data_IF_181804588372
#
_entry.id   IF_181804588372
#
_cell.length_a   1.000
_cell.length_b   1.000
_cell.length_c   1.000
_cell.angle_alpha   90.00
_cell.angle_beta   90.00
_cell.angle_gamma   90.00
#
_symmetry.space_group_name_H-M   'P 1'
#
loop_
_entity.id
_entity.type
_entity.pdbx_description
1 polymer ?
#
# COMPACT_ATOMS: atom_id res chain seq x y z
N UNK A 1 -0.07 19.89 4.99
CA UNK A 1 0.11 19.62 6.62
C UNK A 1 -0.99 19.45 7.58
N UNK A 2 -1.53 18.52 7.92
CA UNK A 2 -3.20 18.71 8.93
C UNK A 2 -2.55 19.10 10.05
N UNK A 3 -2.80 20.38 10.38
CA UNK A 3 -2.65 20.63 12.01
C UNK A 3 -3.63 19.34 12.55
N UNK A 4 -3.01 18.59 13.47
CA UNK A 4 -3.50 17.87 14.65
C UNK A 4 -4.02 19.00 15.83
N UNK A 5 -5.20 19.64 15.66
CA UNK A 5 -6.32 20.37 16.74
C UNK A 5 -5.68 19.54 17.76
N UNK A 6 -4.63 20.76 19.07
CA UNK A 6 -4.34 19.81 19.92
C UNK A 6 -5.65 19.68 20.70
N UNK A 7 -6.34 19.06 21.62
CA UNK A 7 -7.10 18.82 22.17
C UNK A 7 -7.37 19.70 23.57
N UNK A 8 -7.80 20.76 23.66
CA UNK A 8 -7.71 21.29 24.40
C UNK A 8 -8.13 20.80 25.72
N UNK A 9 -7.42 20.92 27.17
CA UNK A 9 -7.18 19.87 28.27
C UNK A 9 -8.55 20.95 29.06
N UNK A 10 -9.92 20.27 29.20
CA UNK A 10 -10.50 21.35 29.91
C UNK A 10 -10.47 21.34 31.63
N UNK A 11 -10.12 22.31 32.25
CA UNK A 11 -9.77 22.32 33.45
C UNK A 11 -10.68 21.80 34.43
N UNK A 12 -10.37 21.34 35.71
CA UNK A 12 -11.04 21.10 36.49
C UNK A 12 -12.49 21.67 36.64
N UNK A 13 -12.44 22.70 36.63
CA UNK A 13 -13.97 23.99 36.65
C UNK A 13 -15.08 22.82 35.83
N UNK A 14 -14.52 22.38 34.79
CA UNK A 14 -15.90 21.65 34.14
C UNK A 14 -16.07 19.87 34.14
N UNK A 15 -15.76 19.67 35.43
CA UNK A 15 -15.72 18.19 36.12
C UNK A 15 -17.06 18.21 36.83
N UNK A 16 -17.52 19.19 37.41
CA UNK A 16 -18.78 19.56 37.77
C UNK A 16 -20.15 19.88 37.05
N UNK A 17 -20.62 19.05 37.07
CA UNK A 17 -22.05 19.16 36.36
C UNK A 17 -22.81 20.09 37.17
N UNK A 18 -22.62 20.55 37.84
CA UNK A 18 -23.63 22.00 38.19
C UNK A 18 -23.35 23.29 37.24
N UNK A 19 -21.80 23.24 37.57
CA UNK A 19 -20.64 24.68 36.66
C UNK A 19 -21.81 24.19 35.20
N UNK A 20 -21.65 23.29 34.73
CA UNK A 20 -21.94 23.25 33.28
C UNK A 20 -23.33 23.84 33.21
N UNK A 21 -24.38 23.18 33.95
CA UNK A 21 -26.14 23.30 34.10
C UNK A 21 -25.76 25.05 34.31
N UNK A 22 -24.90 25.75 35.03
CA UNK A 22 -25.24 27.38 35.38
C UNK A 22 -24.83 27.78 34.41
N UNK A 23 -23.61 27.36 33.85
CA UNK A 23 -22.94 28.26 32.10
C UNK A 23 -23.82 27.98 30.95
N UNK A 24 -24.53 26.97 30.88
CA UNK A 24 -25.87 26.62 29.99
C UNK A 24 -26.85 27.39 30.14
N UNK A 25 -27.07 27.29 31.41
CA UNK A 25 -28.24 28.45 31.62
C UNK A 25 -28.25 29.97 31.51
N UNK A 26 -26.98 30.00 32.01
CA UNK A 26 -26.47 31.71 31.37
C UNK A 26 -26.07 32.11 30.00
N UNK A 27 -25.61 30.86 29.27
CA UNK A 27 -25.27 30.83 27.85
C UNK A 27 -27.01 31.13 26.92
N UNK A 28 -27.96 30.23 27.63
CA UNK A 28 -29.32 30.35 27.10
C UNK A 28 -30.24 31.78 27.16
N UNK A 29 -29.74 32.02 28.48
CA UNK A 29 -30.50 33.32 28.58
C UNK A 29 -29.99 34.39 27.37
N UNK A 30 -28.72 34.80 27.55
CA UNK A 30 -27.89 35.74 27.07
C UNK A 30 -27.89 35.27 25.17
N UNK A 31 -28.68 34.43 25.07
CA UNK A 31 -28.59 34.08 23.56
C UNK A 31 -30.13 33.91 22.88
N UNK A 32 -31.12 34.36 23.73
CA UNK A 32 -32.43 34.02 23.99
C UNK A 32 -33.45 32.30 23.38
N UNK A 33 -32.73 31.52 23.57
CA UNK A 33 -32.41 30.26 23.82
C UNK A 33 -33.46 29.42 24.55
N UNK A 34 -34.34 28.94 24.45
CA UNK A 34 -35.41 28.65 25.08
C UNK A 34 -34.80 28.03 26.30
N UNK A 35 -35.35 27.99 27.46
CA UNK A 35 -34.96 27.40 28.97
C UNK A 35 -35.53 26.01 29.25
N UNK A 36 -34.77 25.07 29.26
CA UNK A 36 -34.94 24.15 29.86
C UNK A 36 -34.68 22.69 28.40
N UNK A 37 -34.21 23.63 27.21
CA UNK A 37 -34.05 22.67 25.88
C UNK A 37 -32.22 22.71 25.86
N UNK A 38 -31.73 21.57 25.68
CA UNK A 38 -30.06 21.49 26.01
C UNK A 38 -29.91 22.17 24.21
N UNK A 39 -28.71 23.90 23.87
CA UNK A 39 -28.80 23.95 22.88
C UNK A 39 -28.21 22.72 21.82
N UNK A 40 -28.28 22.99 20.93
CA UNK A 40 -27.42 22.10 19.69
C UNK A 40 -26.19 22.14 19.37
N UNK A 41 -25.40 21.14 19.01
CA UNK A 41 -23.42 21.56 18.79
C UNK A 41 -23.59 22.80 18.09
N UNK A 42 -24.33 22.67 16.67
CA UNK A 42 -24.40 23.87 16.01
C UNK A 42 -24.42 25.07 16.57
N UNK A 43 -25.34 25.75 17.15
CA UNK A 43 -25.59 26.88 17.84
C UNK A 43 -24.72 27.00 18.76
N UNK A 44 -24.10 26.46 19.73
CA UNK A 44 -23.06 26.94 20.63
C UNK A 44 -21.84 27.18 19.84
N UNK A 45 -21.20 26.47 18.97
CA UNK A 45 -19.99 26.61 18.05
C UNK A 45 -20.42 27.90 17.25
N UNK A 46 -21.33 27.88 17.02
CA UNK A 46 -21.76 29.24 16.05
C UNK A 46 -22.06 30.52 16.73
N UNK A 47 -22.04 30.14 18.17
CA UNK A 47 -21.76 31.52 19.03
C UNK A 47 -20.83 31.65 20.12
N UNK A 48 -19.63 30.76 19.27
CA UNK A 48 -18.14 30.54 19.92
C UNK A 48 -18.16 29.87 21.45
N UNK A 49 -19.53 29.63 21.71
CA UNK A 49 -19.51 28.42 22.72
C UNK A 49 -18.68 27.16 22.42
N UNK A 50 -17.55 27.04 22.57
CA UNK A 50 -16.94 25.91 22.13
C UNK A 50 -16.19 25.38 22.93
N UNK A 51 -16.10 25.86 24.54
CA UNK A 51 -15.35 24.72 25.70
C UNK A 51 -17.00 24.09 26.33
N UNK A 52 -18.27 25.11 26.02
CA UNK A 52 -19.52 24.24 26.03
C UNK A 52 -19.77 23.12 25.59
N UNK A 53 -19.13 22.96 23.85
CA UNK A 53 -19.15 21.56 23.54
C UNK A 53 -18.58 20.29 24.29
N UNK A 54 -17.56 21.03 24.18
CA UNK A 54 -16.42 20.17 25.06
C UNK A 54 -16.95 19.37 26.66
N UNK A 55 -17.31 20.10 27.35
CA UNK A 55 -18.05 19.96 28.69
C UNK A 55 -19.22 18.95 28.23
N UNK A 56 -19.98 19.31 27.65
CA UNK A 56 -20.79 17.96 27.24
C UNK A 56 -20.54 16.92 26.94
N UNK A 57 -19.37 16.63 25.78
CA UNK A 57 -18.72 15.19 25.50
C UNK A 57 -18.29 15.06 26.60
N UNK A 58 -17.60 15.62 27.32
CA UNK A 58 -16.99 15.20 28.67
C UNK A 58 -17.85 14.67 29.76
N UNK A 59 -18.95 15.21 29.82
CA UNK A 59 -19.94 14.34 30.47
C UNK A 59 -21.19 13.35 29.91
N UNK A 60 -20.46 13.01 28.98
CA UNK A 60 -20.98 11.60 28.44
C UNK A 60 -21.89 12.14 27.17
N UNK A 61 -21.50 13.31 26.88
CA UNK A 61 -22.50 13.88 25.21
C UNK A 61 -24.13 14.31 25.68
N UNK A 62 -24.65 15.26 24.69
CA UNK A 62 -26.21 15.34 25.07
C UNK A 62 -27.06 14.71 25.46
N UNK A 63 -27.38 13.47 24.96
CA UNK A 63 -28.47 12.80 25.92
C UNK A 63 -28.08 12.61 27.00
N UNK A 64 -27.22 12.51 28.27
CA UNK A 64 -26.78 12.04 29.29
C UNK A 64 -26.79 13.32 30.26
N UNK A 65 -26.60 14.40 29.11
CA UNK A 65 -26.29 16.19 30.05
C UNK A 65 -27.89 16.56 30.19
N UNK A 66 -28.42 16.10 28.82
CA UNK A 66 -30.31 16.45 28.94
C UNK A 66 -30.69 15.76 30.14
N UNK A 67 -30.63 14.64 30.14
CA UNK A 67 -31.05 13.68 31.38
C UNK A 67 -30.53 14.04 32.57
N UNK A 68 -29.37 13.99 32.74
CA UNK A 68 -29.01 14.48 33.87
C UNK A 68 -29.41 16.45 34.81
N UNK A 69 -29.87 16.86 33.73
CA UNK A 69 -30.30 18.00 34.11
C UNK A 69 -31.96 18.18 34.10
N UNK A 70 -32.51 17.31 33.70
CA UNK A 70 -33.92 17.36 33.59
C UNK A 70 -34.39 18.44 32.40
N UNK A 71 -33.06 18.38 31.16
CA UNK A 71 -33.46 19.50 30.01
C UNK A 71 -34.14 18.47 28.65
N UNK A 72 -34.89 19.01 27.50
CA UNK A 72 -35.24 18.29 26.70
C UNK A 72 -34.08 18.68 25.43
N UNK A 73 -33.93 17.55 24.68
CA UNK A 73 -33.39 17.63 23.67
C UNK A 73 -34.03 18.20 22.35
N UNK A 74 -33.63 18.75 21.49
CA UNK A 74 -34.57 19.58 20.52
C UNK A 74 -34.77 18.72 19.42
N UNK A 75 -36.14 18.97 18.97
CA UNK A 75 -36.72 17.48 17.84
C UNK A 75 -35.56 17.19 16.81
N UNK A 76 -34.76 17.53 16.94
CA UNK A 76 -33.92 17.42 15.40
C UNK A 76 -33.06 16.22 15.91
N UNK A 77 -33.80 14.68 15.66
CA UNK A 77 -33.03 13.56 15.40
C UNK A 77 -31.56 13.17 15.88
N UNK A 78 -30.90 14.31 15.03
CA UNK A 78 -29.44 14.09 14.60
C UNK A 78 -28.91 15.18 14.72
N UNK A 79 -27.79 15.39 15.80
CA UNK A 79 -26.56 15.90 16.61
C UNK A 79 -25.63 15.50 15.07
N UNK A 80 -25.78 16.70 13.78
CA UNK A 80 -25.04 16.53 12.98
C UNK A 80 -23.80 16.53 13.15
N UNK A 81 -22.71 15.45 12.79
CA UNK A 81 -21.27 15.16 13.39
C UNK A 81 -20.41 16.37 12.52
N UNK A 82 -19.77 17.35 13.48
CA UNK A 82 -19.20 18.29 12.85
C UNK A 82 -18.06 18.68 11.74
N UNK A 83 -18.21 16.81 11.01
CA UNK A 83 -16.99 17.07 9.41
C UNK A 83 -18.36 17.33 8.70
N UNK A 84 -19.38 16.95 8.80
CA UNK A 84 -20.89 17.71 7.58
C UNK A 84 -21.02 19.23 7.79
N UNK A 85 -20.98 19.86 8.97
CA UNK A 85 -21.22 21.49 8.74
C UNK A 85 -19.73 22.18 8.27
N UNK A 86 -18.40 21.45 8.66
CA UNK A 86 -17.16 21.82 7.78
C UNK A 86 -17.15 21.66 6.11
N UNK A 87 -17.54 20.61 5.92
CA UNK A 87 -17.59 20.25 4.58
C UNK A 87 -18.46 20.90 3.52
N UNK A 88 -19.66 21.23 4.72
CA UNK A 88 -20.38 22.52 3.61
C UNK A 88 -20.19 23.59 3.62
N UNK A 89 -19.29 24.19 4.59
CA UNK A 89 -18.43 25.85 4.29
C UNK A 89 -17.46 25.36 3.06
N UNK A 90 -16.54 24.08 3.42
CA UNK A 90 -15.56 23.83 2.06
C UNK A 90 -16.55 24.25 1.15
N UNK A 91 -17.27 23.35 0.80
CA UNK A 91 -18.16 23.58 -0.72
C UNK A 91 -18.44 25.06 -0.81
N UNK A 92 -18.97 25.32 -0.23
CA UNK A 92 -19.46 27.01 -0.46
C UNK A 92 -18.64 27.54 -1.08
N UNK A 93 -16.98 27.41 -0.43
CA UNK A 93 -15.84 28.10 -0.91
C UNK A 93 -15.36 28.01 -1.77
N UNK A 94 -15.48 26.28 -2.19
CA UNK A 94 -14.96 25.77 -3.61
C UNK A 94 -16.25 26.45 -4.54
N UNK A 95 -17.25 26.22 -4.41
CA UNK A 95 -18.82 27.48 -5.19
C UNK A 95 -18.04 28.47 -5.75
N UNK A 96 -17.74 29.50 -4.45
CA UNK A 96 -17.38 30.88 -5.40
C UNK A 96 -16.07 30.86 -6.30
N UNK A 97 -15.01 30.12 -5.60
CA UNK A 97 -13.76 30.03 -6.30
C UNK A 97 -14.05 29.29 -8.13
N UNK A 98 -15.45 28.36 -7.74
CA UNK A 98 -15.68 28.34 -9.48
C UNK A 98 -15.86 29.14 -10.16
N UNK A 99 -16.93 30.02 -9.56
CA UNK A 99 -17.85 31.06 -9.95
C UNK A 99 -16.88 32.14 -9.92
N UNK A 100 -15.88 32.70 -9.69
CA UNK A 100 -15.04 33.51 -9.76
C UNK A 100 -14.36 33.09 -11.44
N UNK A 101 -13.74 31.63 -11.81
CA UNK A 101 -13.20 30.86 -12.53
C UNK A 101 -13.63 31.10 -13.27
N UNK A 102 -15.41 31.20 -13.41
CA UNK A 102 -16.25 31.45 -15.01
C UNK A 102 -16.06 32.82 -15.35
N UNK A 103 -16.44 33.47 -14.46
CA UNK A 103 -16.04 35.02 -14.60
C UNK A 103 -14.80 35.28 -15.53
N UNK A 104 -13.75 35.25 -14.74
CA UNK A 104 -12.43 35.39 -15.27
C UNK A 104 -12.04 35.09 -16.18
N UNK A 105 -12.55 33.93 -17.20
CA UNK A 105 -12.52 33.22 -18.61
C UNK A 105 -13.68 33.28 -19.21
N UNK A 106 -14.78 34.11 -18.70
CA UNK A 106 -15.61 34.44 -19.59
C UNK A 106 -16.41 33.12 -19.73
N UNK A 107 -16.71 31.92 -19.20
CA UNK A 107 -17.35 30.68 -19.61
C UNK A 107 -18.75 31.32 -19.78
N UNK A 108 -19.42 30.19 -20.24
CA UNK A 108 -20.76 30.57 -20.65
C UNK A 108 -21.81 30.34 -18.98
N UNK A 109 -22.40 31.24 -18.54
CA UNK A 109 -23.53 31.23 -17.70
C UNK A 109 -23.58 30.20 -17.39
N UNK A 110 -24.29 29.77 -18.67
CA UNK A 110 -25.35 28.71 -18.30
C UNK A 110 -24.77 27.29 -18.30
N UNK A 111 -23.53 27.12 -18.71
CA UNK A 111 -22.79 26.05 -18.47
C UNK A 111 -21.93 25.74 -17.57
N UNK A 112 -22.14 24.16 -16.59
CA UNK A 112 -21.08 23.82 -15.57
C UNK A 112 -19.47 23.56 -16.59
N UNK A 113 -18.13 24.21 -16.09
CA UNK A 113 -17.05 23.86 -16.37
C UNK A 113 -16.35 22.42 -16.28
N UNK A 114 -16.47 22.24 -17.34
CA UNK A 114 -15.42 20.65 -17.47
C UNK A 114 -14.64 20.54 -16.16
N UNK A 115 -14.68 18.98 -15.91
CA UNK A 115 -13.16 19.02 -14.87
C UNK A 115 -11.85 19.45 -15.65
N UNK A 116 -11.93 19.20 -16.47
CA UNK A 116 -10.74 19.37 -17.77
C UNK A 116 -10.27 21.16 -17.95
N UNK A 117 -11.62 21.67 -17.92
CA UNK A 117 -11.76 23.20 -17.92
C UNK A 117 -11.11 23.57 -16.38
N UNK A 118 -11.48 23.11 -15.42
CA UNK A 118 -10.83 23.61 -14.12
C UNK A 118 -9.59 23.07 -13.93
N UNK A 119 -9.08 22.08 -14.04
CA UNK A 119 -7.82 21.49 -14.07
C UNK A 119 -6.97 22.17 -15.05
N UNK A 120 -7.31 22.79 -16.47
CA UNK A 120 -6.43 23.60 -16.93
C UNK A 120 -6.34 24.95 -16.51
N UNK A 121 -7.31 25.65 -16.05
CA UNK A 121 -6.86 26.99 -15.89
C UNK A 121 -6.33 26.77 -14.02
N UNK A 122 -7.08 26.45 -12.87
CA UNK A 122 -6.95 26.22 -11.53
C UNK A 122 -6.64 24.88 -10.96
N UNK A 123 -5.37 24.20 -10.84
CA UNK A 123 -5.12 22.98 -11.13
C UNK A 123 -5.58 22.57 -9.43
N UNK A 124 -5.04 23.73 -8.54
CA UNK A 124 -4.71 23.27 -7.38
C UNK A 124 -6.41 23.16 -6.90
N UNK A 125 -7.36 24.24 -7.22
CA UNK A 125 -8.81 24.42 -7.20
C UNK A 125 -9.46 22.51 -7.57
N UNK A 126 -9.10 22.48 -9.09
CA UNK A 126 -9.54 21.01 -9.12
C UNK A 126 -9.23 19.43 -8.32
N UNK A 127 -7.98 19.58 -7.73
CA UNK A 127 -7.57 18.83 -6.69
C UNK A 127 -7.85 18.98 -5.55
N UNK A 128 -8.62 19.87 -4.80
CA UNK A 128 -9.61 20.15 -4.20
C UNK A 128 -10.92 19.72 -4.25
N UNK A 129 -11.55 19.45 -5.10
CA UNK A 129 -12.78 19.13 -5.67
C UNK A 129 -13.24 18.19 -5.52
N UNK A 130 -11.63 17.02 -6.34
CA UNK A 130 -11.91 15.84 -6.79
C UNK A 130 -11.09 15.24 -5.41
N UNK A 131 -10.94 15.41 -4.41
CA UNK A 131 -10.74 15.58 -2.40
C UNK A 131 -11.87 14.82 -2.24
N UNK A 132 -13.16 15.58 -2.34
CA UNK A 132 -14.59 15.55 -2.08
C UNK A 132 -15.34 14.28 -3.27
N UNK A 133 -15.80 12.84 -2.71
CA UNK A 133 -16.20 12.44 -3.27
C UNK A 133 -17.38 12.45 -4.44
N UNK A 134 -18.12 13.84 -4.07
CA UNK A 134 -18.73 14.35 -4.63
C UNK A 134 -19.14 15.68 -4.80
N UNK A 135 -17.91 16.75 -4.77
CA UNK A 135 -17.93 18.26 -4.83
C UNK A 135 -18.35 18.55 -5.72
N UNK A 136 -17.89 18.22 -6.88
CA UNK A 136 -18.19 18.38 -8.20
C UNK A 136 -19.68 18.88 -8.37
N UNK A 137 -20.22 17.43 -8.33
CA UNK A 137 -21.53 16.87 -8.53
C UNK A 137 -22.64 17.62 -7.30
N UNK A 138 -21.61 18.39 -6.41
CA UNK A 138 -22.94 19.16 -5.04
C UNK A 138 -22.56 20.86 -5.40
N UNK A 139 -21.69 21.17 -6.25
CA UNK A 139 -21.20 22.45 -6.19
C UNK A 139 -22.29 22.56 -8.19
N UNK A 140 -22.16 21.38 -9.29
CA UNK A 140 -23.12 21.81 -9.77
C UNK A 140 -24.52 21.94 -9.87
N UNK A 141 -24.91 21.51 -8.51
CA UNK A 141 -26.32 21.42 -8.26
C UNK A 141 -26.63 22.85 -7.01
N UNK A 142 -25.48 23.43 -6.67
CA UNK A 142 -25.88 24.69 -5.76
C UNK A 142 -25.72 25.55 -6.86
N UNK A 143 -24.77 25.63 -8.03
CA UNK A 143 -25.14 26.84 -9.08
C UNK A 143 -26.58 26.48 -10.13
N UNK A 144 -27.50 25.41 -9.36
CA UNK A 144 -28.43 25.39 -10.26
C UNK A 144 -28.56 24.77 -11.66
N UNK A 145 -27.26 23.91 -12.19
CA UNK A 145 -27.10 23.25 -13.45
C UNK A 145 -27.34 21.81 -13.44
N UNK A 146 -28.22 21.42 -14.38
CA UNK A 146 -28.78 19.58 -15.00
C UNK A 146 -27.33 19.22 -14.64
N UNK A 147 -27.09 18.45 -13.67
CA UNK A 147 -26.33 16.55 -13.74
C UNK A 147 -26.83 15.76 -14.81
N UNK A 148 -26.23 15.61 -16.04
CA UNK A 148 -26.55 14.08 -16.50
C UNK A 148 -25.61 13.36 -15.61
N UNK A 149 -26.44 12.59 -15.20
CA UNK A 149 -26.07 11.28 -14.24
C UNK A 149 -25.56 10.32 -15.48
N UNK A 150 -24.63 10.68 -16.37
CA UNK A 150 -23.73 9.17 -17.12
C UNK A 150 -23.74 8.51 -15.99
N UNK A 151 -25.13 6.95 -16.16
CA UNK A 151 -24.52 6.29 -15.56
C UNK A 151 -23.12 5.40 -16.16
N UNK A 152 -22.52 5.12 -15.07
CA UNK A 152 -21.31 4.42 -15.29
C UNK A 152 -21.16 3.28 -16.82
N UNK A 153 -21.51 2.98 -16.62
CA UNK A 153 -22.16 2.01 -18.07
C UNK A 153 -21.67 2.51 -19.01
N UNK A 154 -21.97 3.65 -19.55
CA UNK A 154 -22.40 4.22 -20.66
C UNK A 154 -20.46 4.80 -21.37
N UNK A 155 -20.03 5.27 -20.48
CA UNK A 155 -19.02 5.55 -20.58
C UNK A 155 -17.58 4.40 -21.03
N UNK A 156 -17.65 3.46 -20.64
CA UNK A 156 -16.61 2.37 -20.94
C UNK A 156 -16.91 1.69 -22.55
N UNK A 157 -18.15 1.98 -22.77
CA UNK A 157 -18.55 1.26 -23.98
C UNK A 157 -17.98 1.86 -25.65
N UNK A 158 -17.82 3.30 -25.21
CA UNK A 158 -17.41 4.20 -26.48
C UNK A 158 -15.80 3.92 -26.91
N UNK A 159 -14.64 3.88 -25.83
CA UNK A 159 -13.69 3.66 -26.00
C UNK A 159 -12.89 2.39 -26.56
N UNK A 160 -13.34 1.50 -26.01
CA UNK A 160 -12.81 0.15 -25.69
C UNK A 160 -13.15 -1.18 -26.88
N UNK A 161 -14.11 -0.46 -27.29
CA UNK A 161 -15.09 -1.50 -28.24
C UNK A 161 -14.61 -2.14 -29.67
N UNK A 162 -13.64 -1.57 -30.09
CA UNK A 162 -13.35 -2.10 -31.05
C UNK A 162 -12.09 -3.37 -31.54
N UNK A 163 -11.17 -2.91 -30.08
CA UNK A 163 -10.31 -4.27 -29.01
C UNK A 163 -11.07 -5.64 -28.61
N UNK A 164 -12.41 -5.23 -28.13
CA UNK A 164 -12.90 -6.53 -27.06
C UNK A 164 -13.52 -7.02 -28.29
N UNK A 165 -13.83 -6.81 -29.61
CA UNK A 165 -14.87 -7.95 -30.48
C UNK A 165 -14.73 -9.08 -30.75
N UNK A 166 -12.87 -8.99 -31.41
CA UNK A 166 -12.15 -9.62 -31.07
C UNK A 166 -11.60 -11.11 -30.43
N UNK A 167 -11.11 -10.25 -29.43
CA UNK A 167 -10.39 -11.29 -28.16
C UNK A 167 -12.25 -11.74 -27.27
N UNK A 168 -13.19 -11.44 -27.02
CA UNK A 168 -13.88 -12.15 -26.25
C UNK A 168 -14.86 -13.02 -27.34
N UNK A 169 -14.67 -13.50 -28.44
CA UNK A 169 -14.88 -14.98 -28.59
C UNK A 169 -15.41 -15.65 -28.23
N UNK A 170 -16.81 -15.89 -26.68
CA UNK A 170 -17.17 -16.30 -26.20
C UNK A 170 -16.14 -18.14 -26.15
N UNK A 171 -15.24 -18.08 -25.21
CA UNK A 171 -14.88 -19.43 -24.72
C UNK A 171 -16.13 -20.11 -24.45
N UNK A 172 -15.62 -21.59 -24.77
CA UNK A 172 -16.92 -22.65 -24.73
C UNK A 172 -16.73 -22.84 -22.65
N UNK A 173 -18.29 -22.77 -22.18
CA UNK A 173 -18.36 -23.35 -21.18
C UNK A 173 -17.25 -24.34 -20.61
N UNK A 174 -16.60 -24.18 -19.35
CA UNK A 174 -15.72 -24.82 -18.75
C UNK A 174 -14.17 -24.40 -19.03
N UNK A 175 -13.66 -24.04 -19.82
CA UNK A 175 -12.53 -23.43 -20.85
C UNK A 175 -11.52 -22.91 -19.77
N UNK A 176 -12.34 -22.40 -18.79
CA UNK A 176 -10.95 -21.62 -17.80
C UNK A 176 -11.19 -22.61 -16.75
N UNK A 177 -12.00 -24.10 -16.71
CA UNK A 177 -11.27 -24.64 -15.50
C UNK A 177 -10.30 -25.74 -15.76
N UNK A 178 -10.13 -25.53 -16.73
CA UNK A 178 -8.23 -26.04 -17.12
C UNK A 178 -6.88 -25.18 -16.97
N UNK A 179 -6.35 -26.03 -16.19
CA UNK A 179 -5.18 -25.22 -15.58
C UNK A 179 -4.71 -24.63 -17.20
N UNK A 180 -4.34 -26.03 -17.73
CA UNK A 180 -3.59 -25.81 -18.89
C UNK A 180 -3.97 -24.75 -19.79
N UNK A 181 -5.17 -24.47 -20.46
CA UNK A 181 -5.69 -23.26 -20.89
C UNK A 181 -5.42 -22.17 -20.64
N UNK A 182 -5.42 -21.79 -19.53
CA UNK A 182 -4.66 -20.55 -18.24
C UNK A 182 -3.59 -20.52 -18.83
N UNK A 183 -2.56 -21.33 -18.50
CA UNK A 183 -1.14 -21.60 -18.92
C UNK A 183 -1.10 -20.91 -20.50
N UNK A 184 -1.99 -21.37 -21.36
CA UNK A 184 -1.86 -21.33 -22.59
C UNK A 184 -1.95 -19.85 -22.96
N UNK A 185 -3.48 -19.27 -22.53
CA UNK A 185 -3.85 -18.08 -22.31
C UNK A 185 -2.61 -16.81 -21.69
N UNK A 186 -2.02 -17.08 -20.35
CA UNK A 186 -1.01 -16.91 -20.25
C UNK A 186 0.29 -16.30 -20.89
N UNK A 187 0.86 -17.41 -21.71
CA UNK A 187 2.08 -17.67 -22.69
C UNK A 187 1.62 -16.66 -23.49
N UNK A 188 0.34 -16.88 -24.07
CA UNK A 188 -0.04 -16.08 -25.51
C UNK A 188 -0.10 -14.54 -24.96
N UNK A 189 -0.68 -13.62 -24.21
CA UNK A 189 -0.90 -12.79 -23.18
C UNK A 189 0.66 -11.97 -23.25
N UNK A 190 1.77 -12.60 -22.83
CA UNK A 190 3.29 -12.67 -22.56
C UNK A 190 3.63 -12.46 -23.95
N UNK A 191 3.89 -13.16 -24.69
CA UNK A 191 4.34 -13.10 -26.24
C UNK A 191 3.82 -11.59 -26.71
N UNK A 192 2.41 -11.47 -26.80
CA UNK A 192 1.76 -10.04 -27.33
C UNK A 192 2.27 -8.76 -26.69
N UNK A 193 2.20 -9.28 -25.51
CA UNK A 193 2.77 -7.61 -25.01
C UNK A 193 4.43 -7.59 -24.16
N UNK A 194 5.48 -8.54 -24.60
CA UNK A 194 6.59 -8.59 -24.56
C UNK A 194 6.78 -8.83 -23.21
N UNK A 195 6.46 -9.73 -22.51
CA UNK A 195 6.73 -9.76 -20.83
C UNK A 195 7.28 -11.29 -20.66
N UNK A 196 8.10 -11.39 -19.23
CA UNK A 196 8.62 -12.69 -19.61
C UNK A 196 7.90 -13.51 -19.42
N UNK A 197 7.69 -14.49 -20.60
CA UNK A 197 7.28 -16.09 -20.24
C UNK A 197 7.05 -16.89 -18.96
N UNK A 198 7.90 -16.92 -18.31
CA UNK A 198 8.35 -17.77 -16.64
C UNK A 198 7.65 -16.71 -15.95
N UNK A 199 6.84 -15.61 -15.69
CA UNK A 199 6.23 -15.02 -14.91
C UNK A 199 5.05 -15.06 -14.72
N UNK A 200 4.03 -15.40 -13.98
CA UNK A 200 2.51 -14.81 -13.98
C UNK A 200 2.73 -13.20 -13.87
N UNK A 201 1.62 -12.52 -15.12
CA UNK A 201 1.81 -10.73 -15.20
C UNK A 201 0.82 -10.96 -13.50
N UNK A 202 1.10 -9.12 -13.33
CA UNK A 202 0.33 -8.94 -12.27
C UNK A 202 -0.88 -8.65 -12.41
N UNK A 203 -1.74 -8.79 -11.60
CA UNK A 203 -3.58 -8.39 -11.79
C UNK A 203 -3.48 -7.24 -12.43
N UNK A 204 -2.89 -6.22 -12.08
CA UNK A 204 -3.37 -4.70 -12.48
C UNK A 204 -2.39 -4.40 -14.51
N UNK A 205 -1.68 -5.40 -14.70
CA UNK A 205 -1.04 -5.49 -16.01
C UNK A 205 -2.30 -6.33 -16.83
N UNK A 206 -2.70 -7.42 -16.13
CA UNK A 206 -3.57 -8.27 -17.20
C UNK A 206 -5.14 -7.16 -17.25
N UNK A 207 -5.61 -6.63 -15.92
CA UNK A 207 -6.60 -6.08 -16.23
C UNK A 207 -6.63 -4.38 -16.97
N UNK A 208 -5.21 -3.88 -16.80
CA UNK A 208 -4.77 -2.89 -17.59
C UNK A 208 -5.17 -2.74 -19.40
N UNK A 209 -4.57 -4.20 -19.78
CA UNK A 209 -4.57 -4.86 -21.51
C UNK A 209 -6.00 -5.56 -21.65
N UNK A 210 -7.30 -5.73 -20.20
CA UNK A 210 -8.39 -5.70 -20.61
C UNK A 210 -8.81 -7.30 -20.87
N UNK A 211 -7.51 -7.83 -20.25
CA UNK A 211 -7.63 -8.91 -20.17
C UNK A 211 -7.93 -9.71 -18.54
N UNK A 212 -9.58 -9.09 -17.82
CA UNK A 212 -9.75 -9.79 -16.55
C UNK A 212 -9.97 -10.81 -16.76
N UNK A 213 -10.93 -11.63 -17.67
CA UNK A 213 -11.03 -13.48 -18.33
C UNK A 213 -9.80 -14.15 -17.70
N UNK A 214 -8.77 -13.71 -17.86
CA UNK A 214 -7.28 -14.66 -17.18
C UNK A 214 -7.62 -14.51 -15.87
N UNK A 215 -7.03 -13.14 -15.36
CA UNK A 215 -7.42 -12.45 -13.84
C UNK A 215 -8.44 -13.67 -13.27
N UNK A 216 -9.29 -13.29 -13.83
CA UNK A 216 -10.76 -14.11 -12.84
C UNK A 216 -10.22 -15.87 -13.06
N UNK A 217 -10.06 -16.13 -13.77
CA UNK A 217 -9.73 -17.63 -13.96
C UNK A 217 -8.49 -17.45 -12.82
N UNK A 218 -7.36 -17.02 -12.57
CA UNK A 218 -6.28 -17.46 -11.82
C UNK A 218 -7.10 -17.22 -10.24
N UNK A 219 -7.79 -16.24 -9.82
CA UNK A 219 -8.45 -16.24 -8.55
C UNK A 219 -9.27 -17.29 -8.43
N UNK A 220 -9.96 -17.99 -9.31
CA UNK A 220 -10.91 -18.95 -9.15
C UNK A 220 -10.38 -20.26 -8.91
N UNK A 221 -9.04 -20.16 -9.64
CA UNK A 221 -8.15 -21.67 -9.20
C UNK A 221 -6.94 -21.38 -7.54
N UNK A 222 -7.72 -20.27 -7.19
CA UNK A 222 -6.87 -20.15 -5.93
C UNK A 222 -5.61 -19.07 -5.69
N UNK A 223 -5.41 -18.34 -7.02
CA UNK A 223 -4.59 -16.88 -6.89
C UNK A 223 -3.80 -17.60 -7.63
N UNK A 224 -2.86 -16.19 -7.93
CA UNK A 224 -1.71 -16.05 -8.61
C UNK A 224 0.36 -17.24 -7.92
N UNK A 225 0.02 -17.52 -7.20
CA UNK A 225 0.55 -17.70 -5.87
C UNK A 225 0.59 -20.12 -6.67
N UNK A 226 -0.68 -20.19 -6.19
CA UNK A 226 -1.23 -21.60 -6.91
C UNK A 226 -1.17 -22.00 -8.02
N UNK A 227 -1.64 -21.17 -9.31
CA UNK A 227 -1.26 -21.48 -10.55
C UNK A 227 -0.13 -21.64 -10.70
N UNK A 228 0.64 -20.16 -10.46
CA UNK A 228 2.31 -20.20 -10.79
C UNK A 228 3.02 -21.45 -10.17
N UNK A 229 2.91 -22.14 -9.27
CA UNK A 229 3.31 -23.71 -8.91
C UNK A 229 2.36 -24.39 -10.00
N UNK A 230 1.13 -24.34 -10.25
CA UNK A 230 0.87 -25.22 -10.96
C UNK A 230 1.07 -25.63 -12.13
N UNK A 231 1.85 -24.30 -13.13
CA UNK A 231 2.49 -24.44 -14.02
C UNK A 231 3.83 -24.08 -14.37
N UNK A 232 4.43 -24.23 -13.24
CA UNK A 232 5.81 -24.00 -13.66
C UNK A 232 6.20 -22.23 -13.59
N UNK A 233 5.64 -21.74 -13.81
CA UNK A 233 5.87 -20.44 -13.61
C UNK A 233 5.84 -19.70 -11.85
N UNK A 234 6.64 -17.95 -12.05
CA UNK A 234 6.94 -17.53 -11.30
C UNK A 234 5.91 -16.59 -10.95
N UNK A 235 5.68 -16.58 -9.51
CA UNK A 235 5.10 -15.31 -9.06
C UNK A 235 5.64 -13.80 -9.27
N UNK A 236 4.92 -12.92 -9.76
CA UNK A 236 5.61 -11.30 -10.03
C UNK A 236 6.01 -10.63 -8.66
N UNK A 237 5.59 -10.88 -7.65
CA UNK A 237 5.45 -10.45 -6.51
C UNK A 237 6.95 -11.17 -6.13
N UNK A 238 7.07 -12.44 -5.83
CA UNK A 238 8.40 -13.35 -5.92
C UNK A 238 9.80 -13.30 -6.87
N UNK A 239 9.44 -12.99 -8.17
CA UNK A 239 10.24 -12.32 -9.16
C UNK A 239 10.93 -11.08 -8.85
N UNK A 240 9.70 -9.79 -7.96
CA UNK A 240 10.48 -8.30 -8.59
C UNK A 240 11.31 -8.50 -7.00
N UNK A 241 10.78 -9.28 -5.85
CA UNK A 241 11.69 -9.05 -4.45
C UNK A 241 12.57 -10.22 -5.22
N UNK A 242 13.27 -10.82 -5.78
CA UNK A 242 14.50 -11.33 -6.39
C UNK A 242 15.73 -10.32 -6.91
N UNK A 243 14.72 -9.72 -8.05
CA UNK A 243 15.46 -8.92 -9.10
C UNK A 243 15.71 -7.72 -8.12
N UNK A 244 15.06 -6.85 -7.54
CA UNK A 244 14.80 -6.17 -6.59
C UNK A 244 16.56 -6.25 -5.52
N UNK A 245 16.17 -7.76 -4.77
CA UNK A 245 17.94 -7.79 -3.97
C UNK A 245 18.56 -8.07 -4.75
N UNK A 246 19.04 -9.08 -5.98
CA UNK A 246 20.30 -9.10 -6.96
C UNK A 246 20.53 -7.41 -7.38
N UNK A 247 19.80 -6.20 -7.97
CA UNK A 247 20.07 -5.14 -7.88
C UNK A 247 20.89 -4.49 -6.60
N UNK A 248 20.22 -4.75 -5.39
CA UNK A 248 20.96 -4.18 -4.32
C UNK A 248 22.16 -4.80 -4.08
N UNK A 249 22.13 -6.15 -4.22
CA UNK A 249 23.60 -6.80 -3.60
C UNK A 249 24.68 -5.99 -4.75
N UNK A 250 24.57 -6.02 -5.91
CA UNK A 250 25.26 -5.19 -6.99
C UNK A 250 25.34 -3.36 -6.52
N UNK A 251 24.71 -3.45 -5.95
CA UNK A 251 24.68 -1.89 -6.22
C UNK A 251 25.71 -1.45 -4.69
N UNK A 252 25.33 -2.25 -3.78
CA UNK A 252 26.05 -2.46 -2.37
C UNK A 252 27.72 -2.84 -2.78
N UNK A 253 27.74 -3.97 -3.41
CA UNK A 253 29.29 -3.92 -3.97
C UNK A 253 30.03 -2.76 -4.84
N UNK A 254 28.93 -2.02 -5.68
CA UNK A 254 29.59 -0.87 -6.34
C UNK A 254 30.13 0.08 -5.50
N UNK A 255 29.25 0.22 -4.70
CA UNK A 255 29.43 1.22 -3.21
C UNK A 255 30.09 0.99 -3.10
N UNK A 256 30.49 -0.22 -2.30
CA UNK A 256 31.94 -0.54 -1.52
C UNK A 256 32.84 -0.28 -2.56
N UNK A 257 32.96 -0.36 -3.25
CA UNK A 257 34.66 -0.46 -4.68
C UNK A 257 34.64 1.09 -4.90
N UNK A 258 33.81 1.88 -4.77
CA UNK A 258 33.83 3.24 -4.85
C UNK A 258 34.40 4.43 -3.69
N UNK A 259 33.47 3.68 -3.08
CA UNK A 259 33.92 4.42 -1.39
C UNK A 259 34.52 4.01 -0.59
N UNK A 260 35.91 2.99 -0.95
CA UNK A 260 36.92 2.03 -0.38
C UNK A 260 36.41 1.44 0.95
N UNK A 261 35.37 0.82 1.11
CA UNK A 261 35.04 0.14 2.06
C UNK A 261 34.68 -1.59 1.54
N UNK A 262 35.50 -2.10 0.89
CA UNK A 262 35.40 -3.72 0.81
C UNK A 262 35.46 -4.04 1.94
N UNK A 263 34.49 -5.37 1.69
CA UNK A 263 34.49 -6.42 2.83
C UNK A 263 33.20 -5.81 3.92
N UNK A 264 33.16 -4.07 4.13
CA UNK A 264 32.64 -3.52 5.24
C UNK A 264 31.14 -3.35 4.86
N UNK A 265 30.29 -3.80 5.14
CA UNK A 265 28.53 -3.16 5.40
C UNK A 265 28.81 -1.64 5.69
N UNK A 266 28.06 -0.49 4.32
CA UNK A 266 27.76 0.47 4.48
C UNK A 266 27.08 0.50 5.68
N UNK A 267 27.01 2.19 6.63
CA UNK A 267 25.58 2.13 7.84
C UNK A 267 24.86 2.90 7.05
N UNK A 268 23.61 2.70 7.46
CA UNK A 268 22.30 3.89 7.01
C UNK A 268 22.76 5.06 6.46
N UNK A 269 23.37 5.59 7.67
CA UNK A 269 23.91 7.45 8.07
C UNK A 269 24.82 7.14 6.45
N UNK A 270 25.79 6.42 6.04
CA UNK A 270 27.09 6.20 4.91
C UNK A 270 26.17 6.38 3.30
N UNK A 271 25.22 5.66 3.39
CA UNK A 271 24.67 5.37 2.33
C UNK A 271 23.75 7.20 2.22
N UNK A 272 22.87 7.53 3.57
CA UNK A 272 22.77 8.88 3.14
C UNK A 272 23.27 10.20 2.82
N UNK A 273 24.56 10.01 3.40
CA UNK A 273 25.69 11.07 3.37
C UNK A 273 26.31 11.06 2.27
N UNK A 274 26.12 9.76 1.28
CA UNK A 274 26.59 9.66 0.12
C UNK A 274 26.06 10.09 -1.25
N UNK A 275 24.30 10.18 -0.76
CA UNK A 275 22.68 10.87 -1.06
C UNK A 275 22.65 9.46 -1.61
N UNK A 276 22.82 8.25 -1.48
CA UNK A 276 22.24 7.15 -2.01
C UNK A 276 21.16 6.79 -0.97
N UNK A 277 20.00 7.38 -0.63
CA UNK A 277 18.65 6.92 0.22
C UNK A 277 18.19 6.23 -0.31
N UNK A 278 18.06 5.74 -1.51
CA UNK A 278 17.55 4.54 -2.16
C UNK A 278 17.83 3.50 -1.95
N UNK A 279 19.31 2.90 -1.62
CA UNK A 279 19.51 1.80 -1.28
C UNK A 279 19.54 1.74 0.08
N UNK A 280 19.66 3.10 1.17
CA UNK A 280 19.23 2.95 2.80
C UNK A 280 17.98 1.94 2.79
N UNK A 281 16.65 2.71 2.28
CA UNK A 281 15.20 2.36 2.18
C UNK A 281 15.18 0.50 1.53
N UNK A 282 16.05 0.48 0.80
CA UNK A 282 16.35 -1.46 -0.10
C UNK A 282 17.32 -1.94 1.00
N UNK A 283 18.15 -1.65 1.38
CA UNK A 283 18.65 -2.42 2.78
C UNK A 283 17.88 -3.05 3.86
N UNK A 284 17.05 -1.55 4.22
CA UNK A 284 15.58 -2.10 5.20
C UNK A 284 14.72 -2.58 4.89
N UNK A 285 14.48 -3.12 3.89
CA UNK A 285 12.98 -3.75 3.23
C UNK A 285 13.58 -5.19 2.98
N UNK A 286 14.94 -5.06 2.94
CA UNK A 286 15.65 -7.09 2.40
C UNK A 286 16.20 -7.35 4.03
N UNK A 287 15.59 -6.47 5.43
CA UNK A 287 16.36 -7.26 6.84
C UNK A 287 17.26 -6.55 7.62
N UNK A 288 17.31 -5.17 6.84
CA UNK A 288 18.45 -4.20 7.29
C UNK A 288 20.20 -4.43 7.50
N UNK A 289 20.53 -3.31 7.86
CA UNK A 289 22.51 -3.51 7.53
C UNK A 289 22.44 -4.73 8.39
N UNK A 290 22.64 -5.10 9.61
CA UNK A 290 23.08 -6.27 10.28
C UNK A 290 22.82 -7.89 9.69
N UNK A 291 21.33 -7.97 9.48
CA UNK A 291 21.08 -9.14 8.45
C UNK A 291 21.89 -9.20 7.29
N UNK A 292 21.36 -8.06 6.36
CA UNK A 292 22.21 -8.52 5.32
C UNK A 292 24.01 -8.26 5.21
N UNK A 293 24.31 -7.71 6.14
CA UNK A 293 25.61 -8.10 6.42
C UNK A 293 25.98 -9.18 6.54
N UNK A 294 25.34 -9.74 7.76
CA UNK A 294 25.60 -11.49 8.01
C UNK A 294 25.57 -12.49 6.82
N UNK A 295 24.20 -12.01 5.97
CA UNK A 295 23.98 -12.74 4.57
C UNK A 295 25.49 -12.91 4.13
N UNK A 296 25.47 -11.49 3.10
CA UNK A 296 26.32 -11.30 2.73
C UNK A 296 28.39 -11.32 2.64
N UNK A 297 28.38 -11.67 3.75
CA UNK A 297 29.96 -12.32 4.36
C UNK A 297 30.64 -10.50 5.12
N UNK A 298 29.80 -9.89 4.80
CA UNK A 298 30.15 -8.20 5.23
C UNK A 298 30.43 -7.76 6.32
N UNK A 299 31.88 -7.24 6.77
CA UNK A 299 31.62 -6.86 8.59
C UNK A 299 31.04 -5.76 8.82
N UNK A 300 30.48 -5.51 9.85
CA UNK A 300 29.24 -4.11 10.44
C UNK A 300 30.52 -3.68 11.14
N UNK A 301 30.44 -1.97 11.09
CA UNK A 301 31.49 -1.27 11.74
C UNK A 301 31.00 -1.18 13.07
N UNK A 302 29.81 -1.71 13.48
CA UNK A 302 29.60 -1.61 14.78
C UNK A 302 29.17 -3.30 15.51
N UNK A 303 30.74 -3.37 16.37
CA UNK A 303 30.24 -5.20 16.91
C UNK A 303 29.00 -4.41 17.80
N UNK A 304 27.98 -5.42 17.67
CA UNK A 304 26.90 -5.09 18.86
C UNK A 304 26.51 -6.71 19.05
N UNK A 305 25.90 -6.70 20.29
CA UNK A 305 26.01 -8.44 20.58
C UNK A 305 25.12 -9.39 19.54
N UNK A 306 24.00 -8.54 19.14
CA UNK A 306 23.41 -9.02 17.83
C UNK A 306 23.85 -9.63 17.07
N UNK A 307 25.07 -9.14 16.59
CA UNK A 307 26.11 -9.25 15.51
C UNK A 307 26.51 -10.60 15.37
N UNK A 308 27.13 -10.95 16.65
CA UNK A 308 27.75 -12.41 17.57
C UNK A 308 26.33 -13.40 17.23
N UNK A 309 25.51 -13.21 17.27
CA UNK A 309 24.83 -14.21 17.11
C UNK A 309 24.18 -14.62 15.25
N UNK A 310 24.63 -14.04 14.86
CA UNK A 310 24.21 -13.87 13.24
C UNK A 310 25.42 -14.24 12.78
N UNK A 311 26.23 -14.80 12.86
CA UNK A 311 27.67 -15.99 12.17
C UNK A 311 27.03 -17.07 11.49
N UNK A 312 26.85 -16.72 10.24
CA UNK A 312 26.53 -17.78 8.98
C UNK A 312 28.21 -18.40 8.54
N UNK A 313 28.95 -18.15 8.56
CA UNK A 313 30.58 -18.54 7.87
C UNK A 313 31.12 -17.14 7.11
N UNK A 314 32.16 -17.86 6.73
CA UNK A 314 32.44 -16.78 5.51
C UNK A 314 31.35 -17.20 4.15
N UNK A 315 31.92 -15.96 3.82
CA UNK A 315 31.08 -15.64 2.52
C UNK A 315 31.63 -14.51 1.78
N UNK A 316 31.10 -14.61 0.45
CA UNK A 316 31.36 -13.34 -0.39
C UNK A 316 30.10 -12.68 -1.15
N UNK A 317 30.63 -11.31 -1.07
CA UNK A 317 29.82 -10.71 -2.60
C UNK A 317 29.40 -10.78 -3.39
N UNK A 318 30.84 -11.07 -4.31
CA UNK A 318 30.88 -11.56 -5.55
C UNK A 318 30.52 -12.74 -6.02
N UNK A 319 30.95 -13.15 -5.04
CA UNK A 319 29.96 -14.64 -5.40
C UNK A 319 28.69 -14.63 -5.19
N UNK A 320 27.72 -14.18 -4.39
CA UNK A 320 26.72 -13.95 -4.15
C UNK A 320 26.23 -13.42 -5.18
N UNK A 321 26.48 -12.33 -5.94
CA UNK A 321 26.32 -11.66 -7.11
C UNK A 321 26.10 -12.66 -8.39
N UNK A 322 27.49 -13.73 -8.20
CA UNK A 322 27.45 -14.47 -10.00
C UNK A 322 26.48 -15.38 -9.25
N UNK A 323 26.35 -15.90 -8.16
CA UNK A 323 25.44 -16.98 -8.14
C UNK A 323 23.62 -17.21 -8.56
N UNK A 324 23.36 -15.36 -7.73
CA UNK A 324 22.05 -14.71 -7.97
C UNK A 324 22.16 -14.93 -9.84
N UNK A 325 22.78 -13.59 -10.60
CA UNK A 325 23.20 -13.85 -11.64
C UNK A 325 22.81 -14.85 -12.42
N UNK A 326 23.21 -16.32 -12.05
CA UNK A 326 23.53 -17.63 -12.66
C UNK A 326 21.72 -18.24 -12.27
N UNK A 327 21.62 -18.06 -11.18
CA UNK A 327 19.99 -18.20 -10.75
C UNK A 327 18.95 -17.58 -11.56
N UNK A 328 18.78 -15.73 -11.95
CA UNK A 328 18.14 -15.47 -12.55
C UNK A 328 17.85 -16.01 -13.70
N UNK A 329 19.61 -16.79 -14.73
CA UNK A 329 19.22 -17.19 -16.12
C UNK A 329 18.38 -18.85 -16.40
N UNK A 330 18.96 -19.66 -14.88
CA UNK A 330 18.67 -20.82 -14.65
C UNK A 330 17.95 -21.36 -13.89
N UNK A 331 17.02 -20.56 -12.74
CA UNK A 331 16.54 -20.95 -12.25
C UNK A 331 14.84 -21.79 -12.06
N UNK A 332 14.48 -22.76 -11.63
CA UNK A 332 13.35 -23.30 -11.59
C UNK A 332 12.46 -22.41 -10.86
N UNK A 333 10.99 -22.87 -10.46
CA UNK A 333 10.13 -22.77 -9.45
C UNK A 333 9.76 -23.82 -8.58
N UNK A 334 9.87 -23.99 -7.19
CA UNK A 334 9.07 -25.06 -6.50
C UNK A 334 8.14 -24.46 -5.31
N UNK A 335 6.82 -24.30 -5.62
CA UNK A 335 5.82 -23.91 -4.78
C UNK A 335 5.73 -22.27 -4.47
N UNK A 336 6.34 -21.95 -6.00
CA UNK A 336 6.31 -20.49 -5.97
C UNK A 336 7.59 -19.84 -5.61
N UNK A 337 8.55 -20.27 -5.03
CA UNK A 337 9.54 -19.81 -4.43
C UNK A 337 10.52 -20.32 -5.84
N UNK A 338 11.62 -19.09 -6.26
CA UNK A 338 12.70 -19.56 -6.36
C UNK A 338 13.68 -20.43 -6.27
N UNK A 339 14.01 -21.74 -6.82
CA UNK A 339 15.01 -22.78 -6.60
C UNK A 339 16.29 -22.07 -6.76
N UNK A 340 17.25 -22.61 -6.17
CA UNK A 340 18.40 -22.32 -6.86
C UNK A 340 19.14 -23.77 -7.30
N UNK A 341 19.68 -23.09 -8.55
CA UNK A 341 20.15 -24.27 -9.50
C UNK A 341 21.00 -25.64 -9.12
N UNK A 342 21.01 -26.64 -9.16
CA UNK A 342 21.47 -27.56 -9.11
C UNK A 342 22.87 -27.88 -9.48
N UNK A 343 24.26 -28.14 -9.04
CA UNK A 343 25.15 -28.42 -9.47
C UNK A 343 25.34 -28.94 -10.38
N UNK A 344 24.68 -29.70 -10.82
CA UNK A 344 24.29 -31.01 -12.49
C UNK A 344 24.19 -29.32 -13.27
N UNK A 345 23.39 -28.72 -13.10
CA UNK A 345 23.02 -27.27 -13.72
C UNK A 345 24.19 -26.71 -14.31
N UNK A 346 24.97 -26.23 -13.17
CA UNK A 346 26.01 -25.00 -12.93
C UNK A 346 26.88 -26.18 -13.64
N UNK A 347 27.23 -26.94 -13.49
CA UNK A 347 29.01 -28.14 -14.14
C UNK A 347 28.48 -28.09 -15.43
N UNK A 348 26.98 -28.09 -16.17
CA UNK A 348 26.58 -28.24 -17.59
C UNK A 348 26.79 -27.20 -18.46
N UNK A 349 26.63 -25.95 -17.42
CA UNK A 349 26.61 -24.59 -17.75
C UNK A 349 28.59 -24.12 -18.01
N UNK A 350 29.42 -25.12 -17.19
CA UNK A 350 30.56 -24.58 -17.50
C UNK A 350 31.00 -24.06 -15.99
N UNK A 351 29.99 -23.81 -15.35
CA UNK A 351 30.63 -22.82 -14.07
C UNK A 351 30.56 -23.96 -12.70
N UNK A 352 32.31 -24.65 -13.14
CA UNK A 352 32.51 -25.45 -11.86
C UNK A 352 32.78 -24.33 -11.17
N UNK A 353 33.48 -23.03 -11.27
CA UNK A 353 33.82 -22.15 -10.56
C UNK A 353 32.95 -22.00 -9.41
N UNK A 354 31.90 -21.95 -9.56
CA UNK A 354 30.52 -21.80 -8.49
C UNK A 354 30.12 -22.67 -7.98
N UNK A 355 30.50 -24.01 -8.05
CA UNK A 355 30.24 -25.18 -7.25
C UNK A 355 31.15 -25.47 -6.20
N UNK A 356 32.61 -25.18 -6.73
CA UNK A 356 33.71 -25.06 -5.84
C UNK A 356 34.13 -24.42 -4.72
N UNK A 357 33.04 -23.20 -5.50
CA UNK A 357 33.21 -21.96 -4.09
C UNK A 357 31.75 -22.32 -3.14
N UNK A 358 30.57 -22.80 -3.92
CA UNK A 358 29.60 -23.21 -2.99
C UNK A 358 29.60 -24.41 -1.81
N UNK A 359 30.71 -25.07 -1.93
CA UNK A 359 31.55 -26.21 -1.29
C UNK A 359 32.40 -25.53 0.16
N UNK A 360 32.59 -24.71 -0.27
CA UNK A 360 33.65 -24.11 0.49
C UNK A 360 32.93 -23.13 1.75
N UNK A 361 31.49 -22.61 1.26
CA UNK A 361 30.68 -21.83 2.03
C UNK A 361 29.67 -22.86 2.45
N UNK A 362 29.92 -24.09 2.67
CA UNK A 362 28.98 -24.77 3.48
C UNK A 362 28.01 -25.71 2.73
N UNK A 363 28.12 -25.29 1.36
CA UNK A 363 26.82 -26.21 0.66
C UNK A 363 26.26 -25.61 0.09
N UNK A 364 24.93 -25.74 -1.19
CA UNK A 364 24.09 -25.31 -1.84
C UNK A 364 22.84 -25.17 -0.90
N UNK A 365 22.47 -25.92 0.20
CA UNK A 365 21.58 -25.14 1.05
C UNK A 365 21.79 -24.36 2.05
N UNK A 366 22.81 -24.22 2.47
CA UNK A 366 23.36 -22.72 3.34
C UNK A 366 23.16 -22.13 2.43
N UNK A 367 24.00 -22.24 1.18
CA UNK A 367 23.97 -20.45 -0.07
C UNK A 367 22.64 -20.56 -0.50
N UNK A 368 21.94 -21.40 -0.80
CA UNK A 368 20.39 -21.04 -1.23
C UNK A 368 19.66 -20.85 0.14
N UNK A 369 19.39 -20.52 1.61
CA UNK A 369 19.54 -20.03 2.39
C UNK A 369 19.86 -18.66 2.82
N UNK A 370 21.02 -18.27 2.91
CA UNK A 370 21.37 -16.77 2.77
C UNK A 370 20.92 -16.07 1.27
N UNK A 371 21.00 -16.80 0.41
CA UNK A 371 20.31 -15.78 -0.50
C UNK A 371 19.19 -15.99 -0.71
N UNK A 372 17.89 -16.16 0.01
CA UNK A 372 17.03 -16.31 0.03
C UNK A 372 16.50 -16.91 -0.92
N UNK A 373 16.82 -17.84 -1.28
CA UNK A 373 16.50 -18.80 -2.13
C UNK A 373 15.85 -20.42 -1.96
N UNK A 374 14.97 -20.80 -2.45
CA UNK A 374 14.72 -22.20 -2.26
C UNK A 374 15.69 -23.01 -2.50
N UNK A 375 16.08 -24.49 -2.03
CA UNK A 375 16.98 -25.42 -1.95
C UNK A 375 17.00 -26.33 -3.33
N UNK A 376 17.91 -26.70 -3.96
CA UNK A 376 18.03 -27.73 -4.99
C UNK A 376 17.28 -28.32 -5.55
N UNK A 377 16.96 -29.66 -4.00
CA UNK A 377 16.66 -30.58 -4.40
C UNK A 377 15.10 -30.41 -2.84
N UNK A 378 14.01 -31.52 -3.54
CA UNK A 378 12.89 -31.52 -2.29
C UNK A 378 12.91 -31.89 -0.69
N UNK A 379 14.54 -33.18 -0.86
CA UNK A 379 14.55 -33.79 0.59
C UNK A 379 15.37 -32.61 1.32
N UNK A 380 16.05 -31.91 0.77
CA UNK A 380 16.59 -30.76 1.61
C UNK A 380 15.17 -29.90 2.11
N UNK A 381 14.24 -29.52 2.16
CA UNK A 381 12.78 -29.26 2.71
C UNK A 381 12.68 -29.62 4.37
N UNK A 382 12.92 -30.46 4.22
CA UNK A 382 12.79 -31.65 5.57
C UNK A 382 13.11 -30.83 6.59
N UNK A 383 14.31 -30.54 6.61
CA UNK A 383 15.68 -30.53 7.80
C UNK A 383 15.01 -29.19 8.26
N UNK A 384 13.90 -27.89 7.11
CA UNK A 384 13.96 -26.53 7.67
C UNK A 384 12.52 -26.59 7.99
N UNK A 385 11.67 -27.63 8.21
CA UNK A 385 10.69 -27.76 9.19
C UNK A 385 10.77 -28.18 10.29
N UNK A 386 11.97 -28.73 11.24
CA UNK A 386 12.36 -29.49 12.41
C UNK A 386 12.95 -28.49 12.95
N UNK A 387 13.17 -27.29 12.58
CA UNK A 387 13.41 -25.78 13.58
C UNK A 387 11.84 -24.99 14.27
N UNK A 388 10.67 -25.73 14.40
CA UNK A 388 9.52 -25.52 14.63
C UNK A 388 9.14 -26.31 15.60
N UNK A 389 9.79 -25.37 17.06
CA UNK A 389 9.44 -26.12 18.57
C UNK A 389 9.24 -27.44 18.85
N UNK A 390 10.24 -28.45 19.30
CA UNK A 390 10.17 -29.49 19.58
C UNK A 390 9.22 -28.98 20.97
N UNK A 391 7.95 -28.82 21.03
CA UNK A 391 7.01 -29.16 21.71
C UNK A 391 7.64 -30.63 22.74
N UNK A 392 8.32 -30.42 23.97
CA UNK A 392 8.73 -31.26 24.86
C UNK A 392 7.33 -31.59 25.72
N UNK A 393 6.74 -32.67 24.73
CA UNK A 393 6.23 -33.44 25.89
C UNK A 393 7.03 -34.30 26.60
N UNK A 394 7.10 -33.59 27.96
CA UNK A 394 7.12 -34.45 29.16
C UNK A 394 6.09 -35.49 29.32
N UNK A 395 6.61 -36.59 28.62
CA UNK A 395 5.83 -37.74 28.71
C UNK A 395 5.92 -37.88 30.48
N UNK A 396 5.21 -37.80 31.59
CA UNK A 396 5.55 -39.06 32.73
C UNK A 396 4.29 -39.95 32.99
#
# INVERSE_FOLDING_TARGET
MQSKMKKVELGPFWDNLDNLSNQLADFCAIHNYPAGVLPTNVFLRTKGAYVLVEAIAKHGGPEIVAQKLGWQLPKQKKWTPVRAVLRNRELDALTEEVVRLMEERNLPKNEMPSRNTIRKYKPVLMNKISAGRSYYEQITQRLGFKVEKKTRKKRHKEEGKIEEEENNKKRAWGYWTDVNNIGKELENFCKQNNFNQHIVPASQQLLSKGRGDIWYAIARKGGERKVASQLGLHCNQDWRYFEEFLYLVKQIHQFCLVHNCKGMMPSYRTFRLAGRSDLATLVLRHGGTIALGARLGLQLSCNTAKSRLLNWGPFSIEFAIDCLEFTKQHCNVVEGMIRMPTEQCMLSHGRKDLVDTMETFGGAVQVARRLGLAPPHDRDWAWLAVDGISENRNDG
#
